data_IF_005191853721
#
_entry.id   IF_005191853721
#
_cell.length_a   1.000
_cell.length_b   1.000
_cell.length_c   1.000
_cell.angle_alpha   90.00
_cell.angle_beta   90.00
_cell.angle_gamma   90.00
#
_symmetry.space_group_name_H-M   'P 1'
#
loop_
_entity.id
_entity.type
_entity.pdbx_description
1 polymer ?
#
# COMPACT_ATOMS: atom_id res chain seq x y z
N UNK A 1 -15.71 -3.36 10.73
CA UNK A 1 -16.44 -2.09 10.41
C UNK A 1 -15.35 -1.22 10.84
N UNK A 2 -15.61 0.16 10.46
CA UNK A 2 -14.99 1.32 10.93
C UNK A 2 -15.68 2.96 10.42
N UNK A 3 -15.88 3.19 12.02
CA UNK A 3 -17.05 4.83 12.00
C UNK A 3 -15.80 5.62 12.18
N UNK A 4 -15.58 6.66 10.91
CA UNK A 4 -14.87 7.88 10.68
C UNK A 4 -15.26 8.96 11.04
N UNK A 5 -14.52 10.22 11.75
CA UNK A 5 -14.85 11.54 11.77
C UNK A 5 -13.73 12.21 11.46
N UNK A 6 -14.06 12.77 11.07
CA UNK A 6 -13.01 14.18 10.85
C UNK A 6 -13.52 15.35 10.57
N UNK A 7 -12.63 16.75 11.15
CA UNK A 7 -13.35 18.10 11.55
C UNK A 7 -12.13 18.95 11.23
N UNK A 8 -12.77 19.73 10.80
CA UNK A 8 -11.49 20.92 9.88
C UNK A 8 -11.99 21.87 10.02
N UNK A 9 -11.17 23.06 8.93
CA UNK A 9 -12.14 24.08 8.75
C UNK A 9 -11.45 24.83 6.89
N UNK A 10 -12.34 25.14 6.73
CA UNK A 10 -12.15 26.06 4.90
C UNK A 10 -11.55 27.36 4.82
N UNK A 11 -11.09 27.99 4.27
CA UNK A 11 -11.24 29.11 3.55
C UNK A 11 -11.99 30.21 4.57
N UNK A 12 -11.74 31.27 5.57
CA UNK A 12 -12.16 32.17 6.33
C UNK A 12 -12.74 31.52 7.53
N UNK A 13 -11.85 30.26 8.12
CA UNK A 13 -12.32 29.12 9.37
C UNK A 13 -13.42 29.11 9.50
N UNK A 14 -14.35 28.92 7.94
CA UNK A 14 -15.47 27.86 8.27
C UNK A 14 -15.42 26.61 8.35
N UNK A 15 -16.18 26.01 9.39
CA UNK A 15 -15.94 24.49 9.83
C UNK A 15 -16.26 23.66 8.85
N UNK A 16 -15.39 22.38 8.35
CA UNK A 16 -16.04 21.60 8.12
C UNK A 16 -16.40 20.55 8.49
N UNK A 17 -17.08 19.36 8.42
CA UNK A 17 -17.25 18.09 8.88
C UNK A 17 -17.59 16.75 8.11
N UNK A 18 -16.69 15.25 8.10
CA UNK A 18 -16.98 14.66 7.64
C UNK A 18 -17.09 13.51 8.28
N UNK A 19 -18.43 12.37 8.30
CA UNK A 19 -18.43 11.26 8.96
C UNK A 19 -18.98 10.22 7.73
N UNK A 20 -17.86 9.14 8.05
CA UNK A 20 -18.13 7.86 7.42
C UNK A 20 -18.20 6.49 7.94
N UNK A 21 -18.55 5.61 7.68
CA UNK A 21 -18.62 4.17 7.96
C UNK A 21 -18.01 3.40 6.87
N UNK A 22 -17.30 2.63 7.07
CA UNK A 22 -16.65 1.39 6.07
C UNK A 22 -17.26 0.13 6.51
N UNK A 23 -17.59 -0.51 5.61
CA UNK A 23 -18.24 -2.11 5.98
C UNK A 23 -16.77 -2.90 5.14
N UNK A 24 -16.67 -3.56 5.69
CA UNK A 24 -15.51 -4.36 4.42
C UNK A 24 -15.12 -5.31 5.11
N UNK A 25 -14.88 -7.14 4.85
CA UNK A 25 -14.56 -8.43 5.10
C UNK A 25 -12.68 -7.91 4.68
N UNK A 26 -12.47 -7.88 6.43
CA UNK A 26 -10.90 -7.68 6.33
C UNK A 26 -9.49 -8.88 5.76
N UNK A 27 -10.01 -10.19 5.80
CA UNK A 27 -9.23 -11.22 5.50
C UNK A 27 -8.99 -11.33 3.78
N UNK A 28 -10.37 -10.97 2.84
CA UNK A 28 -10.07 -10.84 1.99
C UNK A 28 -10.08 -9.55 1.11
N UNK A 29 -9.49 -8.31 1.66
CA UNK A 29 -9.20 -7.33 1.80
C UNK A 29 -7.70 -7.17 1.44
N UNK A 30 -7.11 -8.16 1.78
CA UNK A 30 -5.48 -8.28 2.27
C UNK A 30 -5.06 -9.51 1.03
N UNK A 31 -6.22 -10.15 0.86
CA UNK A 31 -5.77 -11.45 0.10
C UNK A 31 -4.75 -10.92 -1.10
N UNK A 32 -5.49 -10.42 -1.80
CA UNK A 32 -5.18 -9.83 -3.14
C UNK A 32 -3.68 -9.31 -3.11
N UNK A 33 -3.41 -8.25 -2.46
CA UNK A 33 -2.08 -7.56 -1.93
C UNK A 33 -0.80 -9.11 -1.44
N UNK A 34 -1.49 -9.68 -0.60
CA UNK A 34 -0.61 -11.09 -0.27
C UNK A 34 0.05 -11.74 -1.47
N UNK A 35 -1.21 -11.96 -2.31
CA UNK A 35 -1.10 -12.46 -3.72
C UNK A 35 0.34 -12.22 -4.64
N UNK A 36 -0.03 -11.10 -4.55
CA UNK A 36 1.63 -10.55 -5.25
C UNK A 36 2.89 -10.26 -4.57
N UNK A 37 2.58 -9.99 -3.14
CA UNK A 37 3.94 -9.84 -2.96
C UNK A 37 4.25 -11.25 -2.57
N UNK A 38 3.68 -12.26 -3.04
CA UNK A 38 4.17 -13.80 -2.55
C UNK A 38 4.82 -13.90 -4.10
N UNK A 39 4.50 -13.53 -5.31
CA UNK A 39 4.71 -13.58 -6.61
C UNK A 39 6.02 -12.81 -6.87
N UNK A 40 6.00 -11.96 -6.27
CA UNK A 40 7.71 -10.81 -6.06
C UNK A 40 8.63 -11.50 -5.19
N UNK A 41 8.31 -12.42 -4.19
CA UNK A 41 8.94 -12.93 -3.56
C UNK A 41 9.35 -14.13 -4.50
N UNK A 42 9.19 -14.73 -4.92
CA UNK A 42 9.06 -15.70 -6.06
C UNK A 42 10.07 -15.34 -7.18
N UNK A 43 10.02 -14.00 -7.74
CA UNK A 43 10.73 -13.60 -8.71
C UNK A 43 12.23 -13.05 -8.67
N UNK A 44 12.11 -12.10 -7.21
CA UNK A 44 13.61 -12.48 -6.51
C UNK A 44 14.24 -13.71 -6.17
N UNK A 45 13.68 -14.49 -6.16
CA UNK A 45 14.05 -16.08 -5.84
C UNK A 45 14.72 -16.22 -6.86
N UNK A 46 14.21 -16.58 -8.23
CA UNK A 46 14.35 -16.44 -9.66
C UNK A 46 15.62 -15.98 -10.11
N UNK A 47 15.53 -14.85 -9.36
CA UNK A 47 16.85 -13.48 -10.02
C UNK A 47 17.86 -13.38 -9.02
N UNK A 48 17.73 -14.49 -7.94
CA UNK A 48 19.10 -14.55 -6.91
C UNK A 48 19.28 -13.17 -6.26
N UNK A 49 18.48 -12.53 -5.61
CA UNK A 49 18.34 -11.53 -5.11
C UNK A 49 17.95 -11.55 -3.48
N UNK A 50 19.06 -11.04 -2.89
CA UNK A 50 18.34 -11.29 -1.72
C UNK A 50 17.74 -10.06 -0.35
N UNK A 51 17.42 -9.93 0.65
CA UNK A 51 17.15 -8.76 1.83
C UNK A 51 15.73 -8.87 1.04
N UNK A 52 15.47 -7.34 1.60
CA UNK A 52 13.99 -6.57 1.74
C UNK A 52 14.02 -6.02 0.23
N UNK A 53 12.85 -6.39 -0.61
CA UNK A 53 12.69 -5.93 -1.75
C UNK A 53 11.95 -4.77 -1.91
N UNK A 54 13.16 -3.03 -1.81
CA UNK A 54 12.06 -2.16 -1.37
C UNK A 54 10.63 -1.90 -1.99
N UNK A 55 11.25 -1.66 -3.49
CA UNK A 55 9.51 -1.60 -4.41
C UNK A 55 8.64 -2.51 -3.86
N UNK A 56 8.67 -3.51 -3.97
CA UNK A 56 7.39 -4.24 -3.53
C UNK A 56 7.15 -4.07 -1.90
N UNK A 57 8.05 -4.12 -0.73
CA UNK A 57 7.91 -3.31 0.12
C UNK A 57 6.95 -2.66 0.64
N UNK A 58 7.27 -1.47 -0.02
CA UNK A 58 7.00 0.15 0.04
C UNK A 58 5.29 -0.21 -0.30
N UNK A 59 4.78 -0.99 -1.49
CA UNK A 59 3.65 -1.17 -1.99
C UNK A 59 2.89 -1.64 -1.03
N UNK A 60 2.84 -2.76 -0.56
CA UNK A 60 2.47 -3.98 -0.19
C UNK A 60 2.40 -3.92 1.02
N UNK A 61 3.17 -3.29 1.77
CA UNK A 61 3.21 -3.32 3.08
C UNK A 61 3.21 -2.08 3.98
N UNK A 62 2.55 -1.68 5.14
CA UNK A 62 2.37 -0.23 5.87
C UNK A 62 3.15 0.38 6.18
N UNK A 63 4.64 -0.84 6.93
CA UNK A 63 5.77 -0.69 7.36
C UNK A 63 7.64 -0.98 6.87
N UNK A 64 7.17 -0.39 5.77
CA UNK A 64 8.29 -0.72 5.12
C UNK A 64 9.91 -0.43 5.06
N UNK A 65 10.91 -1.07 5.05
CA UNK A 65 11.88 -0.48 5.43
C UNK A 65 12.18 1.03 4.77
N UNK A 66 11.82 1.69 3.83
CA UNK A 66 11.98 2.76 3.42
C UNK A 66 10.61 3.15 2.78
N UNK A 67 10.21 4.42 3.67
CA UNK A 67 9.03 4.95 3.37
C UNK A 67 9.28 5.64 1.48
N UNK A 68 8.22 5.62 0.56
CA UNK A 68 7.76 6.11 -0.36
C UNK A 68 6.37 7.05 -0.39
N UNK A 69 5.98 7.82 -1.63
CA UNK A 69 4.47 7.81 -1.90
C UNK A 69 3.89 6.46 -2.49
N UNK A 70 2.49 6.09 -2.49
CA UNK A 70 1.76 5.06 -2.75
C UNK A 70 2.14 5.14 -4.86
N UNK A 71 2.14 6.12 -5.22
CA UNK A 71 2.50 6.42 -6.37
C UNK A 71 3.95 5.97 -6.64
N UNK A 72 4.94 6.67 -6.47
CA UNK A 72 6.51 6.11 -6.22
C UNK A 72 6.81 4.66 -6.44
N UNK A 73 5.86 3.98 -5.38
CA UNK A 73 6.09 2.87 -4.74
C UNK A 73 5.44 1.39 -5.94
N UNK A 74 4.28 2.19 -6.70
CA UNK A 74 3.22 1.34 -7.63
C UNK A 74 4.09 1.53 -8.85
N UNK A 75 4.88 2.38 -9.28
CA UNK A 75 5.90 2.10 -10.71
C UNK A 75 7.63 1.41 -10.23
N UNK A 76 8.10 1.31 -8.82
CA UNK A 76 8.68 0.31 -8.16
C UNK A 76 8.25 -0.83 -8.22
N UNK A 77 7.30 -1.64 -7.92
CA UNK A 77 7.24 -2.64 -8.15
C UNK A 77 6.51 -2.74 -9.84
N UNK A 78 6.49 -2.03 -10.35
CA UNK A 78 5.34 -2.23 -11.82
C UNK A 78 7.44 -2.70 -12.58
N UNK A 79 7.93 -1.93 -12.37
CA UNK A 79 9.88 -1.77 -12.75
C UNK A 79 10.32 -3.00 -12.08
N UNK A 80 10.09 -3.35 -11.11
CA UNK A 80 10.22 -4.66 -10.30
C UNK A 80 9.93 -5.71 -11.34
N UNK A 81 8.69 -6.25 -11.44
CA UNK A 81 8.05 -7.03 -12.32
C UNK A 81 8.20 -6.87 -13.78
N UNK A 82 8.52 -5.86 -14.28
CA UNK A 82 8.99 -5.89 -15.92
C UNK A 82 10.35 -6.41 -16.61
N UNK A 83 11.21 -6.21 -15.37
CA UNK A 83 12.70 -6.95 -15.79
C UNK A 83 12.66 -8.09 -16.16
N UNK A 84 12.30 -9.19 -16.92
CA UNK A 84 12.60 -9.95 -17.54
C UNK A 84 14.48 -10.04 -17.73
#
# INVERSE_FOLDING_TARGET
WAYIRMEGTTFGNVPLNVELKLEVWDSPNSAGVVIDAVRCCKLALDRGLAGALEGPSAYFMKSPPKQYTDEQARQMVERFASRT
#
